data_IF_214784779293
#
_entry.id   IF_214784779293
#
_cell.length_a   1.000
_cell.length_b   1.000
_cell.length_c   1.000
_cell.angle_alpha   90.00
_cell.angle_beta   90.00
_cell.angle_gamma   90.00
#
_symmetry.space_group_name_H-M   'P 1'
#
loop_
_entity.id
_entity.type
_entity.pdbx_description
1 polymer ?
#
# COMPACT_ATOMS: atom_id res chain seq x y z
N UNK A 1 -22.40 -65.07 -11.11
CA UNK A 1 -23.21 -63.99 -10.66
C UNK A 1 -21.35 -63.29 -10.47
N UNK A 2 -20.12 -63.34 -11.37
CA UNK A 2 -19.03 -61.70 -10.65
C UNK A 2 -19.10 -61.51 -12.24
N UNK A 3 -19.65 -59.83 -12.71
CA UNK A 3 -19.29 -58.85 -13.00
C UNK A 3 -20.41 -57.91 -13.41
N UNK A 4 -20.21 -57.20 -12.48
CA UNK A 4 -21.02 -55.45 -12.37
C UNK A 4 -20.87 -54.80 -11.73
N UNK A 5 -19.01 -54.57 -11.55
CA UNK A 5 -18.52 -53.64 -10.88
C UNK A 5 -17.19 -52.89 -11.15
N UNK A 6 -17.57 -52.73 -12.67
CA UNK A 6 -16.23 -52.50 -13.50
C UNK A 6 -16.58 -51.54 -14.42
N UNK A 7 -17.56 -50.67 -14.34
CA UNK A 7 -17.99 -49.56 -15.05
C UNK A 7 -18.53 -48.33 -14.60
N UNK A 8 -17.94 -47.77 -13.26
CA UNK A 8 -18.66 -46.63 -12.79
C UNK A 8 -17.43 -45.88 -12.29
N UNK A 9 -16.01 -45.98 -12.67
CA UNK A 9 -15.15 -44.62 -12.54
C UNK A 9 -14.39 -44.71 -13.78
N UNK A 10 -14.35 -43.05 -13.96
CA UNK A 10 -13.76 -42.09 -15.33
C UNK A 10 -14.59 -41.92 -16.11
N UNK A 11 -15.42 -40.67 -15.92
CA UNK A 11 -14.84 -39.86 -16.50
C UNK A 11 -15.12 -38.26 -16.09
N UNK A 12 -15.08 -37.88 -15.12
CA UNK A 12 -15.27 -36.83 -14.28
C UNK A 12 -13.90 -35.90 -14.38
N UNK A 13 -12.82 -36.57 -14.42
CA UNK A 13 -11.17 -35.80 -14.24
C UNK A 13 -11.00 -35.30 -15.68
N UNK A 14 -11.56 -35.19 -16.24
CA UNK A 14 -11.04 -34.38 -17.79
C UNK A 14 -12.08 -33.24 -17.80
N UNK A 15 -12.57 -33.49 -17.48
CA UNK A 15 -13.83 -32.14 -18.21
C UNK A 15 -13.37 -31.05 -16.55
N UNK A 16 -12.62 -31.06 -16.04
CA UNK A 16 -12.81 -29.52 -15.34
C UNK A 16 -11.13 -29.13 -15.61
N UNK A 17 -10.80 -29.42 -16.36
CA UNK A 17 -9.58 -28.83 -17.08
C UNK A 17 -9.68 -27.61 -18.67
N UNK A 18 -11.22 -27.92 -18.91
CA UNK A 18 -11.51 -27.36 -20.20
C UNK A 18 -12.03 -26.23 -19.98
N UNK A 19 -13.14 -25.93 -18.99
CA UNK A 19 -13.96 -24.82 -18.72
C UNK A 19 -13.36 -23.60 -18.65
N UNK A 20 -11.87 -23.25 -18.45
CA UNK A 20 -11.30 -22.00 -18.09
C UNK A 20 -10.23 -21.25 -19.30
N UNK A 21 -10.71 -22.01 -20.57
CA UNK A 21 -10.18 -21.21 -21.81
C UNK A 21 -11.32 -20.17 -22.31
N UNK A 22 -10.89 -19.30 -21.25
CA UNK A 22 -11.50 -17.63 -21.59
C UNK A 22 -10.77 -17.62 -23.02
N UNK A 23 -11.98 -17.67 -23.62
CA UNK A 23 -11.40 -17.79 -25.62
C UNK A 23 -10.39 -16.20 -25.91
N UNK A 24 -9.50 -17.21 -26.28
CA UNK A 24 -8.03 -16.64 -26.77
C UNK A 24 -8.26 -16.13 -28.07
N UNK A 25 -8.98 -15.96 -28.99
CA UNK A 25 -8.74 -15.68 -30.56
C UNK A 25 -7.42 -15.22 -31.17
N UNK A 26 -6.88 -14.63 -30.26
CA UNK A 26 -5.04 -14.28 -30.29
C UNK A 26 -3.91 -15.35 -29.93
N UNK A 27 -3.80 -16.01 -29.15
CA UNK A 27 -3.04 -16.55 -28.27
C UNK A 27 -2.12 -16.12 -27.54
N UNK A 28 -2.81 -15.54 -27.15
CA UNK A 28 -2.00 -14.11 -25.78
C UNK A 28 -1.53 -15.05 -24.93
N UNK A 29 -0.20 -15.01 -24.56
CA UNK A 29 0.34 -15.50 -23.21
C UNK A 29 0.14 -14.98 -22.09
N UNK A 30 -0.70 -15.59 -21.17
CA UNK A 30 -1.10 -15.15 -19.90
C UNK A 30 -0.38 -14.75 -19.46
N UNK A 31 0.99 -15.54 -18.77
CA UNK A 31 2.19 -15.39 -18.39
C UNK A 31 3.25 -14.43 -18.41
N UNK A 32 3.18 -14.25 -19.69
CA UNK A 32 3.86 -12.97 -20.47
C UNK A 32 3.07 -11.87 -19.80
N UNK A 33 1.67 -11.66 -20.35
CA UNK A 33 1.15 -10.55 -20.05
C UNK A 33 0.90 -9.96 -18.53
N UNK A 34 0.82 -11.16 -17.54
CA UNK A 34 1.21 -11.18 -15.94
C UNK A 34 2.12 -10.51 -15.58
N UNK A 35 3.54 -10.72 -16.00
CA UNK A 35 5.02 -10.16 -16.29
C UNK A 35 4.53 -8.94 -16.65
N UNK A 36 4.04 -8.58 -17.90
CA UNK A 36 4.36 -7.15 -18.20
C UNK A 36 3.61 -6.42 -17.09
N UNK A 37 2.51 -6.44 -16.61
CA UNK A 37 1.98 -5.81 -15.69
C UNK A 37 2.60 -5.98 -14.24
N UNK A 38 3.36 -7.01 -14.03
CA UNK A 38 4.17 -6.93 -12.65
C UNK A 38 5.41 -5.83 -12.59
N UNK A 39 6.21 -5.88 -13.50
CA UNK A 39 7.27 -5.20 -14.19
C UNK A 39 6.68 -3.59 -13.86
N UNK A 40 5.30 -2.95 -14.05
CA UNK A 40 5.10 -1.83 -14.53
C UNK A 40 4.45 -1.48 -13.26
N UNK A 41 4.10 -2.12 -12.41
CA UNK A 41 2.94 -1.77 -11.63
C UNK A 41 3.63 -1.91 -9.92
N UNK A 42 4.27 -3.19 -10.24
CA UNK A 42 4.93 -3.77 -8.63
C UNK A 42 6.21 -2.61 -8.33
N UNK A 43 7.11 -2.43 -9.56
CA UNK A 43 7.80 -1.94 -8.85
C UNK A 43 8.02 -0.26 -8.34
N UNK A 44 7.45 0.31 -8.77
CA UNK A 44 6.60 1.54 -8.81
C UNK A 44 5.85 1.59 -6.93
N UNK A 45 4.53 0.24 -6.63
CA UNK A 45 3.76 0.67 -5.72
C UNK A 45 4.76 0.06 -4.27
N UNK A 46 5.87 -0.70 -5.04
CA UNK A 46 6.92 -1.14 -4.03
C UNK A 46 7.82 -0.42 -3.29
N UNK A 47 7.93 0.77 -3.96
CA UNK A 47 8.95 1.91 -3.97
C UNK A 47 8.33 2.59 -2.95
N UNK A 48 6.76 2.60 -3.27
CA UNK A 48 5.82 3.78 -2.86
C UNK A 48 5.82 2.77 -0.83
N UNK A 49 5.95 2.21 -1.09
CA UNK A 49 5.82 0.87 0.45
C UNK A 49 6.89 1.32 0.90
N UNK A 50 8.38 1.13 0.66
CA UNK A 50 9.77 1.33 0.76
C UNK A 50 9.49 2.91 1.63
N UNK A 51 9.63 3.60 1.07
CA UNK A 51 9.32 5.16 1.53
C UNK A 51 8.22 5.16 2.75
N UNK A 52 7.07 4.68 2.49
CA UNK A 52 6.07 4.77 3.61
C UNK A 52 6.62 4.23 5.13
N UNK A 53 7.43 2.76 5.07
CA UNK A 53 7.82 2.28 6.23
C UNK A 53 8.91 3.11 6.65
N UNK A 54 10.31 3.57 5.82
CA UNK A 54 11.31 4.72 5.89
C UNK A 54 10.91 5.73 6.61
N UNK A 55 9.87 6.46 6.69
CA UNK A 55 9.56 7.59 7.31
C UNK A 55 8.45 6.96 8.61
N UNK A 56 8.24 6.25 8.64
CA UNK A 56 7.84 5.25 10.13
C UNK A 56 9.02 5.10 10.85
N UNK A 57 9.90 4.58 10.31
CA UNK A 57 11.37 4.08 11.10
C UNK A 57 12.03 5.36 11.51
N UNK A 58 11.95 6.59 10.67
CA UNK A 58 13.08 7.55 10.88
C UNK A 58 12.86 8.60 11.96
N UNK A 59 11.60 8.57 13.34
CA UNK A 59 11.89 8.51 14.39
C UNK A 59 12.66 7.66 14.98
N UNK A 60 12.38 6.36 15.36
CA UNK A 60 13.50 5.98 15.79
C UNK A 60 14.95 5.72 15.21
N UNK A 61 15.03 6.09 14.30
CA UNK A 61 16.37 6.58 13.73
C UNK A 61 17.08 7.86 14.26
N UNK A 62 16.10 8.75 14.12
CA UNK A 62 16.52 10.33 14.54
C UNK A 62 16.53 10.30 16.16
N UNK A 63 16.07 9.63 16.92
CA UNK A 63 16.55 8.80 18.68
C UNK A 63 17.98 8.74 18.68
N UNK A 64 18.48 7.93 17.60
CA UNK A 64 19.60 7.65 17.60
C UNK A 64 20.73 8.92 17.15
N UNK A 65 20.46 9.71 16.17
CA UNK A 65 21.00 10.80 16.08
C UNK A 65 20.66 12.43 16.92
N UNK A 66 20.34 12.06 18.08
CA UNK A 66 20.20 13.09 19.09
C UNK A 66 19.33 13.95 19.29
N UNK A 67 17.70 13.37 18.48
CA UNK A 67 16.79 14.05 18.91
C UNK A 67 16.34 14.07 20.45
N UNK A 68 16.90 13.28 21.15
CA UNK A 68 16.61 13.30 23.08
C UNK A 68 17.10 14.09 23.38
N UNK A 69 18.23 14.99 23.00
CA UNK A 69 18.78 15.91 23.14
C UNK A 69 18.67 17.57 23.66
N UNK A 70 19.25 17.84 24.76
CA UNK A 70 18.24 18.77 25.79
C UNK A 70 18.59 20.12 25.31
N UNK A 71 19.01 20.38 23.83
CA UNK A 71 19.82 21.49 23.24
C UNK A 71 18.62 22.28 22.48
N UNK A 72 17.81 21.75 22.31
CA UNK A 72 15.82 21.77 21.17
C UNK A 72 14.73 21.73 21.47
N UNK A 73 14.40 20.41 21.61
CA UNK A 73 12.98 20.15 22.22
C UNK A 73 12.99 19.79 23.17
N UNK A 74 13.43 18.88 24.26
CA UNK A 74 13.94 18.70 25.63
C UNK A 74 12.84 17.60 25.43
N UNK A 75 12.91 16.62 24.73
CA UNK A 75 11.40 15.77 24.54
C UNK A 75 12.24 14.87 25.72
N UNK A 76 11.39 14.51 26.65
CA UNK A 76 11.28 13.64 28.04
C UNK A 76 10.55 11.85 27.42
N UNK A 77 11.32 11.00 27.53
CA UNK A 77 10.93 9.33 27.33
C UNK A 77 9.63 9.65 27.16
N UNK A 78 8.30 9.76 27.96
CA UNK A 78 7.25 10.01 27.92
C UNK A 78 6.38 10.65 27.05
N UNK A 79 7.27 11.97 26.04
CA UNK A 79 7.21 12.63 25.13
C UNK A 79 7.16 12.08 23.72
N UNK A 80 8.21 11.35 23.92
CA UNK A 80 8.66 10.76 22.49
C UNK A 80 7.90 10.00 22.34
N UNK A 81 6.91 8.81 23.06
CA UNK A 81 6.44 7.81 23.07
C UNK A 81 4.84 8.26 22.61
N UNK A 82 4.76 9.92 23.49
CA UNK A 82 2.87 10.60 22.85
C UNK A 82 2.96 10.81 21.82
N UNK A 83 4.52 11.15 21.05
CA UNK A 83 4.25 11.26 19.88
C UNK A 83 4.29 10.06 18.70
N UNK A 84 4.66 8.80 19.30
CA UNK A 84 4.64 7.81 18.67
C UNK A 84 3.22 7.37 18.33
N UNK A 85 2.49 7.61 19.82
CA UNK A 85 0.79 7.40 19.57
C UNK A 85 0.23 7.98 18.75
N UNK A 86 0.51 9.26 18.47
CA UNK A 86 -0.60 10.52 17.75
C UNK A 86 -0.50 9.98 16.46
N UNK A 87 0.36 9.40 15.92
CA UNK A 87 0.72 9.00 14.53
C UNK A 87 -0.39 7.75 13.96
N UNK A 88 -0.60 7.14 15.23
CA UNK A 88 -1.25 5.48 15.44
C UNK A 88 -2.49 6.25 15.22
N UNK A 89 -3.18 7.45 16.21
CA UNK A 89 -4.14 7.85 16.62
C UNK A 89 -4.28 8.41 15.23
N UNK A 90 -4.53 9.43 14.45
CA UNK A 90 -4.27 9.95 13.35
C UNK A 90 -4.75 8.81 12.43
N UNK A 91 -3.87 7.49 12.26
CA UNK A 91 -4.03 6.78 11.04
C UNK A 91 -5.41 6.21 11.46
N UNK A 92 -6.00 5.52 12.29
CA UNK A 92 -6.98 4.39 12.77
C UNK A 92 -8.56 5.71 12.62
N UNK A 93 -8.17 6.61 13.05
CA UNK A 93 -9.24 7.85 12.42
C UNK A 93 -9.77 8.00 11.24
N UNK A 94 -8.48 7.83 10.57
CA UNK A 94 -8.51 8.60 8.91
C UNK A 94 -8.92 7.07 7.95
N UNK A 95 -8.06 6.11 8.56
CA UNK A 95 -7.91 4.63 7.78
C UNK A 95 -9.72 4.48 7.00
N UNK A 96 -10.76 4.59 7.93
CA UNK A 96 -12.10 4.19 7.69
C UNK A 96 -12.46 5.80 6.38
N UNK A 97 -12.59 6.76 6.36
CA UNK A 97 -12.47 7.57 5.68
C UNK A 97 -12.04 7.65 4.37
N UNK A 98 -10.50 7.62 4.66
CA UNK A 98 -9.68 7.60 3.78
C UNK A 98 -10.56 6.45 2.64
N UNK A 99 -10.56 4.97 3.02
CA UNK A 99 -11.31 4.29 2.04
C UNK A 99 -12.58 4.05 1.77
N UNK A 100 -13.32 4.89 2.20
CA UNK A 100 -14.99 5.47 1.75
C UNK A 100 -14.75 6.62 0.35
N UNK A 101 -13.50 7.01 0.66
CA UNK A 101 -13.39 8.25 -0.38
C UNK A 101 -12.83 7.60 -1.43
N UNK A 102 -11.84 6.64 -1.26
CA UNK A 102 -11.16 5.76 -2.02
C UNK A 102 -12.14 5.34 -2.95
N UNK A 103 -13.39 4.37 -2.55
CA UNK A 103 -14.01 4.04 -3.42
C UNK A 103 -15.09 5.16 -4.08
N UNK A 104 -14.65 6.30 -3.87
CA UNK A 104 -15.60 7.20 -4.74
C UNK A 104 -14.67 8.14 -5.52
N UNK A 105 -13.05 7.80 -5.37
CA UNK A 105 -12.38 8.92 -6.34
C UNK A 105 -11.78 7.49 -6.75
N UNK A 106 -11.01 7.91 -8.16
CA UNK A 106 -10.33 7.35 -8.88
C UNK A 106 -8.92 7.39 -8.39
N UNK A 107 -8.01 5.89 -8.64
CA UNK A 107 -6.78 5.57 -7.33
C UNK A 107 -5.88 6.36 -8.02
N UNK A 108 -5.87 6.25 -9.51
CA UNK A 108 -4.69 7.39 -9.98
C UNK A 108 -4.79 8.61 -9.62
N UNK A 109 -5.25 9.50 -8.87
CA UNK A 109 -5.24 10.67 -8.35
C UNK A 109 -5.37 10.42 -6.71
N UNK A 110 -6.33 9.81 -6.32
CA UNK A 110 -6.21 9.30 -4.84
C UNK A 110 -4.77 9.16 -3.90
N UNK A 111 -4.18 7.77 -4.96
CA UNK A 111 -3.01 7.55 -4.55
C UNK A 111 -2.08 8.36 -4.32
N UNK A 112 -1.39 9.24 -5.23
CA UNK A 112 -0.03 10.07 -5.84
C UNK A 112 -0.92 11.19 -4.77
N UNK A 113 -1.93 11.98 -4.63
CA UNK A 113 -2.52 12.97 -3.78
C UNK A 113 -1.84 13.06 -2.33
N UNK A 114 -2.37 11.81 -1.92
CA UNK A 114 -2.11 11.26 -0.35
C UNK A 114 -0.38 11.20 -0.54
N UNK A 115 -0.34 10.64 -1.22
CA UNK A 115 1.77 10.55 -1.32
C UNK A 115 2.59 12.16 -1.13
N UNK A 116 1.55 12.71 -2.06
CA UNK A 116 2.72 14.08 -1.78
C UNK A 116 1.93 14.77 -0.89
N UNK A 117 0.69 14.51 -0.07
CA UNK A 117 0.46 15.65 1.53
C UNK A 117 1.25 15.00 2.27
N UNK A 118 1.61 13.81 1.82
CA UNK A 118 2.50 13.03 3.41
C UNK A 118 3.62 13.47 2.88
N UNK A 119 4.25 13.10 1.88
CA UNK A 119 5.43 14.08 1.65
C UNK A 119 5.78 15.19 2.21
N UNK A 120 4.87 16.51 1.73
CA UNK A 120 5.15 17.68 2.06
C UNK A 120 5.02 18.10 3.88
N UNK A 121 4.00 16.87 4.81
CA UNK A 121 3.82 16.59 6.18
C UNK A 121 5.56 15.91 6.72
N UNK A 122 5.88 15.16 6.23
CA UNK A 122 7.04 14.76 6.65
C UNK A 122 8.11 15.70 6.63
N UNK A 123 8.50 16.84 5.61
CA UNK A 123 9.30 17.34 4.86
C UNK A 123 8.83 18.64 6.28
N UNK A 124 7.73 19.39 6.34
CA UNK A 124 7.39 19.93 7.69
C UNK A 124 7.93 19.23 8.99
N UNK A 125 7.54 18.18 9.06
CA UNK A 125 8.10 17.71 10.50
C UNK A 125 10.02 18.03 10.44
N UNK A 126 10.73 17.96 9.71
CA UNK A 126 11.66 18.34 10.24
C UNK A 126 12.02 19.93 10.21
N UNK A 127 11.36 20.65 9.83
CA UNK A 127 11.25 21.82 10.01
C UNK A 127 10.79 22.69 11.06
N UNK A 128 9.69 21.49 12.05
CA UNK A 128 9.56 22.05 12.89
C UNK A 128 10.68 22.36 14.31
N UNK A 129 10.20 23.71 14.89
CA UNK A 129 10.76 24.09 16.09
C UNK A 129 10.22 23.81 17.93
N UNK A 130 9.12 23.22 17.83
CA UNK A 130 8.40 23.19 18.60
C UNK A 130 7.29 21.63 18.60
N UNK A 131 7.89 21.67 20.17
CA UNK A 131 7.10 20.31 20.70
C UNK A 131 5.77 19.57 19.89
N UNK A 132 5.35 20.86 19.92
CA UNK A 132 3.60 21.26 19.64
C UNK A 132 3.67 20.49 18.31
N UNK A 133 4.28 21.56 17.53
CA UNK A 133 4.40 21.65 16.26
C UNK A 133 5.10 19.77 15.55
N UNK A 134 5.34 19.45 16.33
CA UNK A 134 6.50 18.16 15.77
C UNK A 134 5.03 16.66 16.65
N UNK A 135 4.05 17.28 17.39
CA UNK A 135 3.04 16.07 17.72
C UNK A 135 2.14 16.61 16.49
N UNK A 136 1.53 17.32 16.22
CA UNK A 136 0.78 17.93 15.29
C UNK A 136 1.05 17.81 14.09
N UNK A 137 2.46 17.64 13.68
CA UNK A 137 2.98 17.24 12.32
C UNK A 137 2.82 15.64 12.23
N UNK A 138 2.97 15.08 12.99
CA UNK A 138 2.74 13.41 13.12
C UNK A 138 1.30 13.03 13.49
N UNK A 139 0.31 13.88 13.82
CA UNK A 139 -0.95 13.32 13.51
C UNK A 139 -1.40 13.42 12.44
N UNK A 140 -1.12 14.61 11.26
CA UNK A 140 -1.43 14.88 9.80
C UNK A 140 -0.79 13.97 9.09
N UNK A 141 0.83 13.43 9.62
CA UNK A 141 1.33 12.21 9.05
C UNK A 141 -0.01 11.07 8.84
N UNK A 142 0.06 10.50 9.93
CA UNK A 142 -1.15 9.71 10.21
C UNK A 142 -2.23 9.71 9.75
N UNK A 143 -2.98 10.69 9.29
CA UNK A 143 -4.03 10.95 8.35
C UNK A 143 -3.37 10.93 6.73
N UNK A 144 -2.49 11.63 6.49
CA UNK A 144 -2.10 11.10 4.95
C UNK A 144 -1.70 9.86 4.58
N UNK A 145 -1.56 8.86 5.89
CA UNK A 145 -0.82 7.89 4.97
C UNK A 145 -1.56 6.75 5.71
N UNK A 146 -2.95 6.86 5.92
CA UNK A 146 -3.97 6.06 6.62
C UNK A 146 -4.39 5.58 5.39
N UNK A 147 -4.78 6.04 4.08
CA UNK A 147 -5.26 5.20 3.06
C UNK A 147 -3.75 4.81 1.63
N UNK A 148 -2.71 4.60 2.15
CA UNK A 148 -2.34 3.88 1.37
C UNK A 148 -1.92 2.50 1.35
N UNK A 149 -1.98 2.17 2.80
CA UNK A 149 -2.19 -0.05 2.41
C UNK A 149 -3.38 0.26 1.76
N UNK A 150 -4.62 0.12 2.28
CA UNK A 150 -6.21 -0.34 1.57
C UNK A 150 -6.07 0.62 0.10
N UNK A 151 -5.65 1.82 -0.34
CA UNK A 151 -5.51 2.25 -1.63
C UNK A 151 -4.29 1.10 -2.66
N UNK A 152 -3.51 0.80 -2.14
CA UNK A 152 -2.64 0.03 -3.06
C UNK A 152 -3.36 -1.49 -2.82
N UNK A 153 -4.03 -1.90 -2.12
CA UNK A 153 -4.73 -3.47 -1.98
C UNK A 153 -6.07 -3.27 -3.08
N UNK A 154 -6.43 -1.95 -2.79
CA UNK A 154 -7.45 -1.87 -3.80
C UNK A 154 -7.31 -1.79 -5.03
N UNK A 155 -5.83 -0.78 -5.48
CA UNK A 155 -5.29 -0.41 -6.53
C UNK A 155 -4.73 -2.02 -7.28
N UNK A 156 -3.99 -2.77 -6.74
CA UNK A 156 -3.91 -4.36 -7.17
C UNK A 156 -4.99 -5.23 -7.28
N UNK A 157 -6.32 -4.93 -6.97
CA UNK A 157 -7.52 -5.85 -7.14
C UNK A 157 -8.20 -5.28 -8.35
N UNK A 158 -8.17 -4.31 -8.86
CA UNK A 158 -8.63 -3.65 -10.08
C UNK A 158 -7.39 -4.37 -11.39
N UNK A 159 -6.29 -4.99 -10.95
CA UNK A 159 -5.32 -5.46 -11.94
C UNK A 159 -5.32 -7.12 -12.06
N UNK A 160 -5.04 -7.23 -11.04
CA UNK A 160 -5.13 -8.86 -11.14
C UNK A 160 -6.29 -9.58 -10.21
N UNK A 161 -6.36 -11.15 -10.72
CA UNK A 161 -7.26 -11.78 -10.22
C UNK A 161 -7.10 -12.11 -8.71
N UNK A 162 -7.57 -12.84 -7.93
CA UNK A 162 -7.71 -12.60 -6.15
C UNK A 162 -6.66 -13.74 -6.07
N UNK A 163 -6.64 -14.77 -6.89
CA UNK A 163 -5.82 -15.92 -6.47
C UNK A 163 -4.15 -14.96 -6.29
N UNK A 164 -4.06 -14.26 -7.58
CA UNK A 164 -2.64 -13.65 -7.80
C UNK A 164 -2.42 -12.30 -7.18
N UNK A 165 -3.35 -11.46 -6.27
CA UNK A 165 -3.31 -10.40 -5.88
C UNK A 165 -2.64 -11.10 -4.77
N UNK A 166 -2.53 -11.93 -3.78
CA UNK A 166 -1.90 -12.45 -2.17
C UNK A 166 -0.70 -12.37 -2.50
N UNK A 167 -0.06 -12.90 -3.22
CA UNK A 167 1.06 -13.12 -3.87
C UNK A 167 1.64 -11.88 -3.67
N UNK A 168 1.62 -10.52 -4.63
CA UNK A 168 2.04 -9.37 -4.68
C UNK A 168 1.95 -8.54 -3.51
N UNK A 169 0.78 -8.86 -2.82
CA UNK A 169 0.77 -8.04 -1.37
C UNK A 169 1.80 -8.31 -1.04
N UNK A 170 2.24 -9.85 -0.80
CA UNK A 170 3.09 -10.74 -0.09
C UNK A 170 4.65 -10.28 -0.18
N UNK A 171 4.89 -9.66 -1.55
CA UNK A 171 5.71 -9.26 -2.22
C UNK A 171 6.49 -7.83 -2.06
N UNK A 172 4.68 -7.05 -2.12
CA UNK A 172 4.76 -5.66 -1.53
C UNK A 172 5.22 -5.65 0.11
N UNK A 173 4.91 -6.04 0.87
CA UNK A 173 5.21 -6.47 2.40
C UNK A 173 6.36 -6.71 2.78
N UNK A 174 7.14 -7.41 1.58
CA UNK A 174 8.90 -7.57 1.62
C UNK A 174 9.44 -6.37 1.71
N UNK A 175 8.98 -5.35 1.08
CA UNK A 175 9.37 -3.90 0.96
C UNK A 175 9.86 -3.01 1.91
N UNK A 176 8.64 -3.59 3.32
CA UNK A 176 8.85 -3.28 4.58
C UNK A 176 10.32 -3.63 5.35
N UNK A 177 10.56 -4.89 5.20
CA UNK A 177 11.64 -5.77 5.79
C UNK A 177 13.02 -4.87 4.72
N UNK A 178 12.84 -4.43 4.20
CA UNK A 178 14.18 -3.45 3.14
C UNK A 178 13.99 -2.20 3.41
N UNK A 179 13.13 -1.65 3.86
CA UNK A 179 12.93 -0.44 4.34
C UNK A 179 13.95 -0.09 5.82
N UNK A 180 13.31 -1.20 6.26
CA UNK A 180 13.61 -1.15 8.11
C UNK A 180 15.28 -1.02 7.73
N UNK A 181 16.29 -2.26 6.90
CA UNK A 181 17.83 -2.40 6.47
C UNK A 181 18.20 -0.88 5.55
N UNK A 182 17.58 -0.02 4.99
CA UNK A 182 18.05 0.74 4.46
C UNK A 182 17.74 2.19 5.43
N UNK A 183 17.06 2.44 6.08
CA UNK A 183 16.63 3.16 6.82
C UNK A 183 17.87 3.52 8.13
N UNK A 184 18.44 2.91 8.52
CA UNK A 184 19.42 2.61 9.50
C UNK A 184 20.78 3.22 8.57
N UNK A 185 21.05 2.50 7.71
CA UNK A 185 22.17 2.77 6.60
C UNK A 185 21.97 4.37 6.27
N UNK A 186 20.66 4.77 5.59
CA UNK A 186 20.74 6.24 5.19
C UNK A 186 20.28 7.22 6.76
N UNK A 187 20.05 7.12 7.73
CA UNK A 187 19.98 7.50 8.97
C UNK A 187 21.67 7.87 9.40
N UNK A 188 22.37 6.50 9.50
CA UNK A 188 24.19 7.00 9.49
C UNK A 188 24.75 7.72 8.84
N UNK A 189 24.29 7.61 7.16
CA UNK A 189 25.03 9.07 6.05
C UNK A 189 24.66 9.87 6.93
N UNK A 190 23.09 10.41 6.94
CA UNK A 190 22.79 12.02 7.42
C UNK A 190 23.22 12.11 8.45
N UNK A 191 23.63 11.43 9.65
CA UNK A 191 24.27 11.86 10.86
C UNK A 191 25.64 12.38 10.40
N UNK A 192 26.41 12.35 9.37
CA UNK A 192 27.58 13.26 9.00
C UNK A 192 27.07 14.79 8.29
N UNK A 193 25.79 14.83 8.30
CA UNK A 193 25.13 16.16 8.05
C UNK A 193 25.21 17.10 9.24
N UNK A 194 25.55 17.14 10.61
CA UNK A 194 25.23 17.45 11.90
C UNK A 194 26.08 19.02 11.64
N UNK A 195 25.20 20.13 12.03
CA UNK A 195 25.86 21.02 11.71
C UNK A 195 25.87 22.12 10.37
N UNK A 196 25.59 21.42 9.00
CA UNK A 196 25.06 21.66 7.99
C UNK A 196 23.76 22.79 7.95
N UNK A 197 23.92 23.53 7.64
CA UNK A 197 23.05 25.39 7.85
C UNK A 197 22.55 25.39 8.80
N UNK A 198 23.24 25.40 10.27
CA UNK A 198 23.24 25.45 11.68
C UNK A 198 21.68 24.75 11.94
N UNK A 199 21.26 23.29 11.25
CA UNK A 199 20.60 22.36 11.87
C UNK A 199 21.10 20.83 12.29
N UNK A 200 20.54 20.29 12.95
CA UNK A 200 20.88 19.07 13.69
C UNK A 200 20.71 17.82 12.56
N UNK A 201 21.54 16.94 12.35
CA UNK A 201 21.22 15.81 11.94
C UNK A 201 19.97 15.13 11.80
N UNK A 202 19.16 14.56 12.73
CA UNK A 202 17.89 14.49 13.21
C UNK A 202 17.00 15.32 12.08
N UNK A 203 17.39 16.74 11.49
CA UNK A 203 16.18 17.24 10.74
C UNK A 203 16.49 17.34 9.51
N UNK A 204 17.58 17.09 9.00
CA UNK A 204 17.78 16.56 7.28
C UNK A 204 17.34 14.67 7.50
N UNK A 205 17.23 14.43 8.12
CA UNK A 205 16.48 13.01 7.95
C UNK A 205 14.91 13.38 7.47
N UNK A 206 14.22 13.80 8.20
CA UNK A 206 12.78 14.12 8.03
C UNK A 206 12.99 14.96 6.38
N UNK A 207 13.92 16.09 6.50
CA UNK A 207 13.75 16.97 5.15
C UNK A 207 14.08 16.00 3.58
N UNK A 208 15.39 15.44 3.56
CA UNK A 208 15.97 14.82 2.57
C UNK A 208 15.11 13.78 2.23
N UNK A 209 14.19 13.01 3.33
CA UNK A 209 13.53 11.46 3.19
C UNK A 209 11.97 12.25 2.22
N UNK A 210 11.66 13.17 3.02
CA UNK A 210 9.99 13.96 2.90
C UNK A 210 10.23 14.58 1.47
N UNK A 211 11.38 15.28 1.03
CA UNK A 211 11.62 15.55 -0.35
C UNK A 211 11.81 14.57 -1.53
N UNK A 212 12.11 13.47 -0.84
CA UNK A 212 12.51 12.53 -1.72
C UNK A 212 11.26 11.57 -1.90
N UNK A 213 10.19 11.29 -1.08
CA UNK A 213 9.03 11.18 -1.06
C UNK A 213 8.07 12.09 -2.44
N UNK A 214 8.16 13.29 -1.77
CA UNK A 214 7.54 14.37 -2.33
C UNK A 214 7.80 14.61 -4.02
N UNK A 215 9.45 13.84 -4.74
CA UNK A 215 10.04 13.73 -5.79
C UNK A 215 8.92 12.78 -6.20
N UNK A 216 9.10 11.23 -5.40
CA UNK A 216 8.73 10.24 -6.31
C UNK A 216 6.99 10.38 -6.47
N UNK A 217 6.55 11.11 -5.53
CA UNK A 217 4.83 11.03 -5.68
C UNK A 217 4.19 12.21 -6.64
N UNK A 218 5.28 13.23 -6.76
CA UNK A 218 5.11 13.76 -8.64
C UNK A 218 5.32 12.95 -9.50
N UNK A 219 6.46 12.27 -9.50
CA UNK A 219 6.39 11.14 -10.68
C UNK A 219 5.69 10.31 -11.02
N UNK A 220 4.94 9.83 -9.38
CA UNK A 220 3.76 8.68 -9.54
C UNK A 220 2.63 8.96 -10.73
N UNK A 221 2.40 10.50 -10.53
CA UNK A 221 1.24 10.79 -11.61
C UNK A 221 1.70 10.69 -12.58
N UNK A 222 2.81 10.03 -13.77
CA UNK A 222 2.77 9.90 -14.48
C UNK A 222 3.61 8.82 -14.64
N UNK A 223 3.91 7.43 -13.67
CA UNK A 223 3.41 6.29 -13.61
C UNK A 223 2.28 5.53 -13.48
N UNK A 224 1.40 6.21 -12.61
CA UNK A 224 -0.12 5.38 -12.05
C UNK A 224 -0.77 5.61 -13.50
N UNK A 225 -1.41 4.28 -13.38
CA UNK A 225 -2.52 4.37 -14.57
C UNK A 225 -4.11 4.08 -14.26
N UNK A 226 -5.01 4.51 -14.55
CA UNK A 226 -6.21 4.61 -13.66
C UNK A 226 -7.14 2.85 -14.09
N UNK A 227 -7.20 2.34 -15.07
CA UNK A 227 -7.77 1.37 -15.52
C UNK A 227 -6.70 0.39 -16.32
N UNK A 228 -7.09 -0.94 -16.45
CA UNK A 228 -6.91 -1.55 -18.13
C UNK A 228 -7.27 -1.20 -19.04
N UNK A 229 -8.70 -0.89 -18.49
CA UNK A 229 -9.39 0.05 -19.87
C UNK A 229 -8.26 0.80 -21.07
N UNK A 230 -7.29 1.64 -19.56
CA UNK A 230 -6.79 3.42 -19.88
C UNK A 230 -5.22 3.14 -20.14
N UNK A 231 -4.74 2.46 -19.97
CA UNK A 231 -3.20 1.77 -19.74
C UNK A 231 -2.90 1.82 -21.36
N UNK A 232 -2.00 3.13 -21.87
CA UNK A 232 -1.12 3.01 -23.12
C UNK A 232 -0.39 1.68 -22.92
N UNK A 233 0.23 1.38 -22.53
CA UNK A 233 0.87 0.12 -22.81
C UNK A 233 0.44 -1.30 -23.09
N UNK A 234 -0.96 -1.58 -22.48
CA UNK A 234 -2.00 -2.67 -23.53
C UNK A 234 -2.07 -2.34 -24.55
N UNK A 235 -1.98 -3.31 -25.89
CA UNK A 235 -2.43 -3.47 -26.79
C UNK A 235 -4.22 -3.46 -26.70
N UNK A 236 -4.97 -3.37 -27.66
CA UNK A 236 -6.31 -3.46 -27.99
C UNK A 236 -6.56 -4.79 -27.41
N UNK A 237 -6.01 -5.57 -27.97
CA UNK A 237 -6.05 -7.21 -27.50
C UNK A 237 -5.48 -7.74 -26.58
N UNK A 238 -5.01 -7.27 -25.70
CA UNK A 238 -4.27 -7.13 -24.34
C UNK A 238 -5.05 -6.59 -23.38
N UNK A 239 -6.08 -5.61 -23.48
CA UNK A 239 -6.85 -5.22 -22.98
C UNK A 239 -8.00 -5.66 -22.52
N UNK A 240 -8.67 -6.34 -23.64
CA UNK A 240 -9.77 -6.83 -24.21
C UNK A 240 -9.28 -8.39 -23.19
N UNK A 241 -8.46 -9.26 -23.26
CA UNK A 241 -7.98 -10.06 -22.60
C UNK A 241 -7.78 -10.23 -20.98
N UNK A 242 -7.38 -8.98 -20.52
CA UNK A 242 -7.34 -8.53 -19.20
C UNK A 242 -8.49 -8.30 -18.46
N UNK A 243 -9.30 -7.46 -19.22
CA UNK A 243 -10.97 -7.31 -18.83
C UNK A 243 -11.60 -8.82 -18.78
N UNK A 244 -11.59 -9.40 -19.89
CA UNK A 244 -12.29 -10.70 -19.63
C UNK A 244 -12.52 -11.37 -18.46
N UNK A 245 -11.10 -11.58 -18.61
CA UNK A 245 -10.30 -12.33 -17.30
C UNK A 245 -10.55 -11.89 -16.23
N UNK A 246 -10.69 -10.37 -15.79
CA UNK A 246 -11.15 -9.70 -14.72
C UNK A 246 -12.60 -9.98 -14.44
N UNK A 247 -13.40 -9.68 -15.15
CA UNK A 247 -14.96 -10.14 -15.08
C UNK A 247 -15.24 -11.62 -14.99
N UNK A 248 -14.29 -12.73 -15.12
CA UNK A 248 -14.83 -13.99 -14.68
C UNK A 248 -14.57 -14.11 -13.37
N UNK A 249 -13.18 -13.25 -12.68
CA UNK A 249 -13.28 -13.49 -11.42
C UNK A 249 -13.51 -12.86 -10.74
N UNK A 250 -14.02 -11.26 -11.08
CA UNK A 250 -14.48 -10.38 -10.59
C UNK A 250 -16.38 -10.79 -10.09
N UNK A 251 -16.76 -10.86 -8.99
CA UNK A 251 -17.66 -10.73 -8.28
C UNK A 251 -18.45 -9.07 -7.94
N UNK A 252 -17.22 -8.06 -8.18
CA UNK A 252 -17.45 -6.93 -8.12
C UNK A 252 -18.09 -6.40 -9.78
N UNK A 253 -18.40 -7.16 -10.76
CA UNK A 253 -19.76 -6.77 -11.51
C UNK A 253 -21.09 -6.71 -10.94
N UNK A 254 -21.32 -7.37 -9.39
CA UNK A 254 -22.62 -7.51 -9.39
C UNK A 254 -22.41 -5.94 -8.57
N UNK A 255 -23.35 -4.49 -9.28
CA UNK A 255 -23.82 -3.56 -8.75
C UNK A 255 -24.47 -3.93 -6.94
N UNK A 256 -23.09 -3.95 -6.30
CA UNK A 256 -23.61 -4.09 -4.81
C UNK A 256 -24.21 -2.58 -3.99
N UNK A 257 -24.61 -2.39 -4.40
CA UNK A 257 -24.98 -0.85 -3.51
C UNK A 257 -24.49 -0.53 -2.01
N UNK A 258 -23.92 -0.31 -1.57
CA UNK A 258 -23.17 -0.33 -0.39
C UNK A 258 -24.76 0.37 0.78
N UNK A 259 -25.15 -1.17 1.70
CA UNK A 259 -25.63 -1.26 2.45
C UNK A 259 -25.35 -1.16 3.78
N UNK A 260 -26.14 -0.31 4.82
CA UNK A 260 -25.91 -0.45 5.60
C UNK A 260 -26.16 -1.68 6.73
N UNK A 261 -27.12 -2.33 5.93
CA UNK A 261 -27.44 -3.85 6.80
C UNK A 261 -26.25 -4.85 6.58
N UNK A 262 -25.52 -4.51 5.25
CA UNK A 262 -24.48 -5.56 4.93
C UNK A 262 -23.65 -5.24 6.05
N UNK A 263 -23.39 -3.97 6.65
CA UNK A 263 -22.30 -3.35 7.51
C UNK A 263 -22.64 -4.53 8.73
N UNK A 264 -23.96 -4.07 9.64
CA UNK A 264 -24.35 -4.73 10.25
C UNK A 264 -24.22 -6.16 10.01
N UNK A 265 -24.55 -6.90 9.23
CA UNK A 265 -24.71 -8.23 9.42
C UNK A 265 -23.21 -8.36 9.60
N UNK A 266 -21.71 -8.12 8.89
CA UNK A 266 -20.60 -8.03 9.09
C UNK A 266 -19.85 -7.70 10.06
N UNK A 267 -20.55 -7.13 11.16
CA UNK A 267 -20.60 -7.16 12.73
C UNK A 267 -20.62 -8.32 13.48
N UNK A 268 -21.83 -9.08 12.48
CA UNK A 268 -22.60 -10.20 13.55
C UNK A 268 -21.71 -11.18 13.04
N UNK A 269 -20.89 -11.64 11.97
CA UNK A 269 -20.30 -12.82 11.47
C UNK A 269 -18.97 -13.15 12.78
N UNK A 270 -19.46 -14.20 13.41
CA UNK A 270 -18.68 -15.19 14.22
C UNK A 270 -17.07 -15.02 13.28
N UNK A 271 -16.93 -15.06 11.93
CA UNK A 271 -15.79 -15.30 10.79
C UNK A 271 -15.18 -13.94 11.10
N UNK A 272 -15.67 -13.09 11.17
CA UNK A 272 -14.98 -11.08 11.68
C UNK A 272 -14.31 -11.40 12.86
N UNK A 273 -15.35 -12.25 14.13
CA UNK A 273 -14.73 -11.86 15.11
C UNK A 273 -13.49 -12.87 15.21
N UNK A 274 -13.46 -14.56 14.99
CA UNK A 274 -12.43 -14.79 15.18
C UNK A 274 -11.22 -14.46 13.92
N UNK A 275 -11.14 -13.81 12.92
CA UNK A 275 -10.09 -13.26 12.22
C UNK A 275 -9.73 -12.18 12.90
N UNK A 276 -10.48 -11.05 13.25
CA UNK A 276 -9.89 -10.31 14.09
C UNK A 276 -8.94 -10.65 15.43
N UNK A 277 -9.31 -11.85 16.18
CA UNK A 277 -9.01 -12.47 17.55
C UNK A 277 -7.71 -13.54 17.17
N UNK A 278 -7.38 -13.98 15.92
CA UNK A 278 -6.00 -14.23 15.49
C UNK A 278 -5.10 -13.32 14.79
N UNK A 279 -5.41 -12.38 14.73
CA UNK A 279 -4.37 -10.80 14.36
C UNK A 279 -3.99 -10.07 14.83
N UNK A 280 -4.73 -10.34 16.02
CA UNK A 280 -4.28 -9.00 17.61
C UNK A 280 -3.77 -9.96 18.63
#
# INVERSE_FOLDING_TARGET
MSNEKAALEQPERESSLEENSFANPEGIDEKSLVRKLDLKLLPPLTLLYLLSFLDRSNVGNAKLVHLTDKDQLNITGNQYLLTLTMYFVGYVLFEIPCNIILKRTTPKFWLPTLMLAWGIVATLLGVTQNFAGFVVARFFLGVTESGLFPGVVFYLSMWYKRTETHYRIALFFSAASLAGAFGGILAYGISFMDGVGGYRGWRWIFILEGLLTVLIAAASYLFIHNYPSTAPFLTEPERAFVQARLKGDSDATNDEKFSWDNVASAMKDYKCWLYCKLRF
#
